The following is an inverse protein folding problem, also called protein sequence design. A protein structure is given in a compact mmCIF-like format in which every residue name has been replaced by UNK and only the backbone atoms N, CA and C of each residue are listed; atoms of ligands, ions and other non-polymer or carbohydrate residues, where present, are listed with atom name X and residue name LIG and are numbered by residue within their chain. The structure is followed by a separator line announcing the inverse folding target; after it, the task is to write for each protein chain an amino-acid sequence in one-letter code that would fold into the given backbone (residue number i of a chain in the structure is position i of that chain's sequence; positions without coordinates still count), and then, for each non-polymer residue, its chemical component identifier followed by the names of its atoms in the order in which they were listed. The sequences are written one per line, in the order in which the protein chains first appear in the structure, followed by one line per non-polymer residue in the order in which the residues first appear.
data_IF_949529912854
#
_entry.id   IF_949529912854
#
_cell.length_a   1.000
_cell.length_b   1.000
_cell.length_c   1.000
_cell.angle_alpha   90.00
_cell.angle_beta   90.00
_cell.angle_gamma   90.00
#
_symmetry.space_group_name_H-M   'P 1'
#
loop_
_entity.id
_entity.type
_entity.pdbx_description
1 polymer ?
#
# COMPACT_ATOMS: atom_id res chain seq x y z
N UNK A 1 5.67 6.44 11.98
CA UNK A 1 5.89 5.05 11.84
C UNK A 1 6.52 4.64 10.21
N UNK A 2 6.26 4.48 9.31
CA UNK A 2 7.39 4.87 8.13
C UNK A 2 8.00 5.56 8.11
N UNK A 3 8.55 6.75 8.17
CA UNK A 3 9.53 7.50 8.60
C UNK A 3 10.77 7.29 9.88
N UNK A 4 10.36 7.14 10.71
CA UNK A 4 11.30 5.79 12.22
C UNK A 4 11.48 4.56 11.20
N UNK A 5 10.94 4.24 10.21
CA UNK A 5 11.66 2.46 9.87
C UNK A 5 12.64 3.06 8.50
N UNK A 6 12.29 4.13 8.31
CA UNK A 6 13.13 4.79 6.72
C UNK A 6 14.57 5.11 7.13
N UNK A 7 14.62 5.48 8.75
CA UNK A 7 16.02 5.22 9.47
C UNK A 7 16.32 4.02 9.57
N UNK A 8 16.31 3.23 9.43
CA UNK A 8 16.26 2.06 9.65
C UNK A 8 16.81 1.41 8.29
N UNK A 9 16.89 -0.12 8.12
CA UNK A 9 17.65 -1.17 7.10
C UNK A 9 16.11 -0.97 6.02
N UNK A 10 16.46 -1.14 4.96
CA UNK A 10 15.47 -1.27 3.75
C UNK A 10 14.57 -2.94 4.01
N UNK A 11 15.42 -3.61 4.16
CA UNK A 11 14.54 -5.04 4.71
C UNK A 11 13.39 -4.68 5.61
N UNK A 12 14.05 -4.30 6.69
CA UNK A 12 12.56 -3.67 7.98
C UNK A 12 11.44 -2.88 7.10
N UNK A 13 11.88 -1.93 6.34
CA UNK A 13 11.10 -1.13 5.78
C UNK A 13 10.21 -2.15 4.70
N UNK A 14 10.86 -3.19 4.59
CA UNK A 14 9.72 -3.88 3.43
C UNK A 14 9.11 -5.05 3.80
N UNK A 15 9.83 -5.72 5.12
CA UNK A 15 9.04 -6.33 6.05
C UNK A 15 7.82 -5.72 7.07
N UNK A 16 7.64 -4.53 6.72
CA UNK A 16 6.55 -3.76 7.67
C UNK A 16 5.67 -3.48 6.19
N UNK A 17 6.04 -2.96 5.49
CA UNK A 17 5.43 -2.68 4.07
C UNK A 17 4.41 -4.36 3.71
N UNK A 18 5.21 -5.36 3.68
CA UNK A 18 4.72 -6.88 3.35
C UNK A 18 3.83 -7.38 4.47
N UNK A 19 3.74 -6.60 6.00
CA UNK A 19 2.82 -6.90 6.81
C UNK A 19 1.28 -6.14 6.23
N UNK A 20 0.82 -4.98 5.59
CA UNK A 20 0.12 -4.57 5.04
C UNK A 20 -0.97 -5.40 3.97
N UNK A 21 0.12 -6.04 3.21
CA UNK A 21 -0.16 -7.02 2.13
C UNK A 21 -0.88 -8.46 3.38
N UNK A 22 -0.06 -8.77 4.12
CA UNK A 22 -0.44 -10.20 4.67
C UNK A 22 -1.72 -9.62 5.41
N UNK A 23 -1.95 -8.60 6.06
CA UNK A 23 -2.87 -8.53 6.22
C UNK A 23 -4.43 -7.70 5.64
N UNK A 24 -4.29 -7.62 4.63
CA UNK A 24 -5.31 -7.60 3.31
C UNK A 24 -5.83 -9.62 2.92
N UNK A 25 -4.95 -10.23 2.96
CA UNK A 25 -5.26 -11.31 2.48
C UNK A 25 -5.34 -12.15 3.57
N UNK A 26 -5.30 -12.09 4.22
CA UNK A 26 -6.00 -12.26 6.11
C UNK A 26 -7.04 -11.85 6.02
N UNK A 27 -7.02 -10.71 6.03
CA UNK A 27 -8.53 -9.97 6.01
C UNK A 27 -9.46 -10.81 4.87
N UNK A 28 -8.90 -11.06 3.70
CA UNK A 28 -10.00 -11.76 2.84
C UNK A 28 -10.02 -12.94 2.71
N UNK A 29 -9.15 -13.88 3.24
CA UNK A 29 -9.23 -15.42 3.72
C UNK A 29 -10.49 -15.29 4.76
N UNK A 30 -10.15 -14.65 5.62
CA UNK A 30 -11.36 -14.55 7.13
C UNK A 30 -12.74 -14.37 6.78
N UNK A 31 -12.77 -13.04 5.48
CA UNK A 31 -13.82 -12.81 4.89
C UNK A 31 -14.96 -13.99 4.39
N UNK A 32 -14.37 -14.86 3.40
CA UNK A 32 -14.33 -16.09 2.67
C UNK A 32 -14.51 -16.92 3.46
N UNK A 33 -13.85 -17.51 4.60
CA UNK A 33 -14.31 -18.59 5.57
C UNK A 33 -15.55 -18.06 6.19
N UNK A 34 -15.62 -17.17 7.09
CA UNK A 34 -17.06 -16.33 7.48
C UNK A 34 -18.04 -16.46 6.12
N UNK A 35 -18.30 -16.03 4.89
CA UNK A 35 -19.26 -16.53 4.12
C UNK A 35 -19.61 -17.34 3.93
N UNK A 36 -18.33 -18.21 3.78
CA UNK A 36 -18.86 -20.04 4.20
C UNK A 36 -19.67 -20.79 4.84
N UNK A 37 -18.72 -20.59 6.04
CA UNK A 37 -19.56 -20.88 7.29
C UNK A 37 -21.11 -20.38 7.89
N UNK A 38 -21.39 -19.22 7.27
CA UNK A 38 -22.94 -18.47 7.43
C UNK A 38 -23.37 -18.33 6.33
N UNK A 39 -22.99 -18.99 5.01
CA UNK A 39 -24.06 -18.78 3.47
C UNK A 39 -25.18 -19.80 3.92
N UNK A 40 -25.47 -20.51 4.41
CA UNK A 40 -27.00 -21.63 5.14
C UNK A 40 -27.58 -20.83 6.15
N UNK A 41 -27.05 -19.74 6.79
CA UNK A 41 -27.87 -19.44 8.63
C UNK A 41 -28.38 -18.54 8.34
N UNK A 42 -30.00 -18.09 9.32
CA UNK A 42 -30.69 -17.41 9.44
C UNK A 42 -30.24 -15.90 10.02
N UNK A 43 -30.09 -14.99 9.06
CA UNK A 43 -29.18 -13.45 9.80
C UNK A 43 -27.77 -14.00 9.38
N UNK A 44 -27.16 -15.17 8.40
CA UNK A 44 -25.52 -15.44 8.02
C UNK A 44 -24.60 -14.51 7.92
N UNK A 45 -25.78 -13.20 7.02
CA UNK A 45 -24.46 -12.41 6.83
C UNK A 45 -24.41 -11.16 7.83
N UNK A 46 -25.14 -11.22 8.52
CA UNK A 46 -25.05 -10.26 9.87
C UNK A 46 -24.37 -10.55 10.54
N UNK A 47 -24.77 -12.07 11.05
CA UNK A 47 -23.83 -13.01 12.13
C UNK A 47 -22.47 -13.17 11.44
N UNK A 48 -21.91 -13.25 10.38
CA UNK A 48 -20.76 -13.46 9.72
C UNK A 48 -19.77 -12.09 9.75
N UNK A 49 -20.65 -11.23 9.47
CA UNK A 49 -20.01 -9.20 9.52
C UNK A 49 -19.55 -9.37 11.22
N UNK A 50 -20.60 -9.73 12.01
CA UNK A 50 -20.51 -9.35 13.32
C UNK A 50 -18.60 -10.18 13.69
N UNK A 51 -19.09 -11.58 13.69
CA UNK A 51 -18.03 -12.30 13.77
C UNK A 51 -16.48 -11.81 12.79
N UNK A 52 -16.70 -11.68 11.71
CA UNK A 52 -15.79 -10.98 11.01
C UNK A 52 -15.13 -9.92 12.02
N UNK A 53 -15.73 -8.44 12.35
CA UNK A 53 -15.30 -7.86 12.91
C UNK A 53 -15.13 -7.65 14.43
N UNK A 54 -15.33 -8.70 15.00
CA UNK A 54 -14.89 -9.37 16.65
C UNK A 54 -13.30 -10.03 16.60
N UNK A 55 -13.00 -10.50 15.50
CA UNK A 55 -11.89 -11.33 14.52
C UNK A 55 -10.91 -10.08 14.73
N UNK A 56 -11.29 -9.54 13.58
CA UNK A 56 -10.30 -8.16 13.21
C UNK A 56 -9.72 -7.08 14.32
N UNK A 57 -10.92 -6.80 14.81
CA UNK A 57 -10.84 -5.80 16.64
C UNK A 57 -9.31 -6.69 17.01
N UNK A 58 -10.01 -8.16 18.05
CA UNK A 58 -8.74 -9.07 17.87
C UNK A 58 -7.31 -8.80 17.50
N UNK A 59 -7.08 -9.09 17.05
CA UNK A 59 -6.42 -9.29 15.87
C UNK A 59 -5.36 -7.69 15.75
N UNK A 60 -6.44 -6.64 15.37
CA UNK A 60 -5.70 -5.41 15.88
C UNK A 60 -5.14 -4.81 17.26
N UNK A 61 -6.18 -5.46 18.17
CA UNK A 61 -5.36 -5.08 19.53
C UNK A 61 -4.46 -5.62 19.77
N UNK A 62 -4.38 -7.22 19.30
CA UNK A 62 -3.31 -7.67 19.68
C UNK A 62 -1.77 -7.23 18.89
N UNK A 63 -1.96 -6.86 17.80
CA UNK A 63 -0.81 -6.06 16.97
C UNK A 63 -0.29 -4.66 17.61
N UNK A 64 -1.09 -4.25 18.05
CA UNK A 64 -1.56 -2.84 19.07
C UNK A 64 -0.13 -2.87 20.28
N UNK A 65 -0.77 -4.18 21.33
CA UNK A 65 -0.37 -4.43 22.46
C UNK A 65 1.31 -4.89 21.77
N UNK A 66 1.58 -5.68 20.84
CA UNK A 66 2.93 -6.29 20.40
C UNK A 66 3.81 -5.21 19.75
N UNK A 67 3.24 -4.18 19.35
CA UNK A 67 4.26 -2.75 18.72
C UNK A 67 4.31 -2.00 20.05
N UNK A 68 3.80 -1.73 21.15
CA UNK A 68 3.43 -1.01 22.49
C UNK A 68 5.04 -1.32 23.18
N UNK A 69 4.63 -2.86 23.51
CA UNK A 69 5.81 -3.89 24.41
C UNK A 69 6.63 -4.85 23.64
N UNK A 70 6.61 -5.07 23.06
CA UNK A 70 7.74 -5.77 21.94
C UNK A 70 8.99 -5.15 21.21
N UNK A 71 7.81 -4.22 20.72
CA UNK A 71 8.50 -3.60 19.49
C UNK A 71 9.96 -3.22 19.98
N UNK A 72 10.11 -2.33 21.36
CA UNK A 72 10.95 -1.30 21.33
C UNK A 72 11.86 -2.02 22.47
N UNK A 73 11.89 -3.22 22.68
CA UNK A 73 12.73 -4.56 23.15
C UNK A 73 13.44 -4.89 22.30
N UNK A 74 12.90 -4.96 21.25
CA UNK A 74 14.31 -5.51 20.22
C UNK A 74 15.19 -5.05 20.08
N UNK A 75 16.53 -5.68 20.37
CA UNK A 75 17.89 -5.50 20.18
C UNK A 75 17.83 -5.04 18.83
N UNK A 76 17.95 -4.76 17.59
CA UNK A 76 17.57 -3.93 16.52
C UNK A 76 17.11 -2.74 16.59
N UNK A 77 15.69 -2.39 17.25
CA UNK A 77 15.12 -1.21 16.83
C UNK A 77 15.79 -0.18 18.52
N UNK A 78 16.63 -0.86 19.43
CA UNK A 78 17.37 0.01 20.64
C UNK A 78 18.61 0.31 20.28
N UNK A 79 19.15 -0.23 18.74
CA UNK A 79 20.55 0.06 17.91
C UNK A 79 19.91 1.54 16.96
N UNK A 80 18.98 1.03 16.49
CA UNK A 80 18.70 2.55 15.65
C UNK A 80 18.16 3.45 15.69
N UNK A 81 17.60 3.65 17.65
CA UNK A 81 16.69 4.44 18.19
C UNK A 81 18.06 5.05 19.07
N UNK A 82 19.33 4.69 19.36
CA UNK A 82 20.37 4.80 19.62
C UNK A 82 21.37 5.90 19.24
N UNK A 83 21.37 5.44 17.94
CA UNK A 83 22.27 5.40 16.59
C UNK A 83 21.36 6.97 16.11
N UNK A 84 19.85 6.84 15.87
CA UNK A 84 19.40 8.33 15.48
C UNK A 84 19.23 9.47 16.75
N UNK A 85 19.54 8.93 17.93
CA UNK A 85 19.50 9.85 18.79
C UNK A 85 21.15 10.10 19.05
N UNK A 86 22.18 9.95 18.37
CA UNK A 86 23.71 9.93 18.72
C UNK A 86 23.83 11.02 16.81
N UNK A 87 22.81 10.85 16.17
CA UNK A 87 23.44 11.50 14.77
C UNK A 87 22.37 12.89 14.80
N UNK A 88 21.57 12.87 15.45
CA UNK A 88 20.91 14.50 16.38
C UNK A 88 21.36 14.76 17.03
N UNK A 89 22.10 14.29 18.12
CA UNK A 89 23.32 15.24 18.73
C UNK A 89 24.24 16.17 18.45
N UNK A 90 24.59 15.08 17.36
CA UNK A 90 25.57 15.41 16.62
C UNK A 90 25.48 16.73 15.79
N UNK A 91 24.09 16.68 15.38
CA UNK A 91 23.83 17.92 14.42
C UNK A 91 23.41 19.16 15.34
N UNK A 92 23.47 18.79 16.44
CA UNK A 92 23.14 19.84 17.18
C UNK A 92 24.26 20.62 17.44
N UNK A 93 25.64 19.75 18.05
CA UNK A 93 26.83 20.12 18.57
C UNK A 93 27.34 20.73 17.12
N UNK A 94 26.90 20.33 15.93
CA UNK A 94 27.42 20.91 15.12
C UNK A 94 26.61 21.99 14.47
N UNK A 95 25.92 22.49 14.56
CA UNK A 95 25.28 23.87 14.57
C UNK A 95 25.60 24.93 15.43
N UNK A 96 26.06 24.36 16.69
CA UNK A 96 26.64 25.16 18.09
C UNK A 96 27.84 25.74 18.11
N UNK A 97 28.75 25.28 16.91
CA UNK A 97 30.43 25.43 16.69
C UNK A 97 30.47 26.02 15.26
N UNK A 98 29.52 25.85 14.35
CA UNK A 98 30.21 26.36 12.84
C UNK A 98 28.92 27.21 12.23
N UNK A 99 28.82 28.27 11.88
CA UNK A 99 28.34 29.48 11.86
C UNK A 99 28.23 29.31 10.27
N UNK A 100 29.07 28.66 9.78
CA UNK A 100 29.27 28.78 8.17
C UNK A 100 29.50 27.38 7.52
N UNK A 101 29.31 25.91 8.01
CA UNK A 101 29.67 24.91 7.32
C UNK A 101 28.61 24.10 6.64
N UNK A 102 29.04 23.86 5.69
CA UNK A 102 28.40 23.50 4.25
C UNK A 102 28.01 21.42 5.05
N UNK A 103 27.04 21.28 6.10
CA UNK A 103 26.57 20.23 6.49
C UNK A 103 25.27 20.29 6.54
N UNK A 104 24.32 21.84 5.79
CA UNK A 104 22.89 21.78 5.69
C UNK A 104 22.01 20.96 5.71
N UNK A 105 21.80 19.90 6.67
CA UNK A 105 20.59 18.92 6.44
C UNK A 105 19.30 19.61 5.54
N UNK A 106 19.17 18.87 4.37
CA UNK A 106 18.37 19.62 2.99
C UNK A 106 17.02 19.64 3.69
N UNK A 107 16.13 20.96 3.32
CA UNK A 107 15.16 21.72 3.86
C UNK A 107 13.93 20.16 3.47
N UNK A 108 12.47 20.03 3.70
CA UNK A 108 11.72 19.52 3.33
C UNK A 108 11.28 19.59 2.49
N UNK A 109 11.28 21.00 1.83
CA UNK A 109 10.88 21.80 0.51
C UNK A 109 11.84 20.69 -1.01
N UNK A 110 13.11 20.84 -0.41
CA UNK A 110 14.09 20.59 -1.34
C UNK A 110 14.02 19.02 -1.15
N UNK A 111 13.88 17.91 -0.32
CA UNK A 111 14.20 16.91 -0.28
C UNK A 111 12.66 16.28 -1.33
N UNK A 112 11.69 17.11 -0.98
CA UNK A 112 10.36 17.00 -1.86
C UNK A 112 10.51 17.26 -3.41
N UNK A 113 11.76 18.34 -3.69
CA UNK A 113 11.78 19.02 -4.86
C UNK A 113 12.84 17.70 -5.90
N UNK A 114 13.75 16.86 -4.84
CA UNK A 114 14.18 16.20 -5.36
C UNK A 114 13.44 14.44 -5.51
N UNK A 115 12.87 14.78 -5.09
CA UNK A 115 11.86 13.17 -5.08
C UNK A 115 10.55 13.45 -5.43
N UNK A 116 10.79 14.46 -6.25
CA UNK A 116 8.73 14.85 -6.64
C UNK A 116 8.29 14.02 -7.56
N UNK A 117 9.48 13.27 -8.49
CA UNK A 117 8.96 12.05 -9.21
C UNK A 117 8.84 10.93 -8.64
N UNK A 118 9.11 10.30 -7.17
CA UNK A 118 8.78 9.27 -6.42
C UNK A 118 7.54 9.39 -6.24
N UNK A 119 7.19 11.05 -5.53
CA UNK A 119 5.77 10.88 -4.76
C UNK A 119 4.96 10.99 -5.66
N UNK A 120 4.91 11.64 -6.91
CA UNK A 120 4.01 11.84 -8.02
C UNK A 120 3.20 10.11 -8.42
N UNK A 121 4.25 9.27 -7.93
CA UNK A 121 4.44 8.02 -8.81
C UNK A 121 3.39 7.14 -8.05
N UNK A 122 4.00 6.83 -6.84
CA UNK A 122 3.31 6.85 -5.47
C UNK A 122 1.89 7.30 -5.78
N UNK A 123 1.60 8.58 -5.67
CA UNK A 123 0.20 9.17 -5.33
C UNK A 123 -0.79 8.68 -6.43
N UNK A 124 0.22 8.55 -8.40
CA UNK A 124 -0.79 8.08 -9.18
C UNK A 124 -1.10 6.59 -9.17
N UNK A 125 -0.20 6.26 -8.34
CA UNK A 125 -0.15 4.53 -8.15
C UNK A 125 -1.50 4.15 -7.76
N UNK A 126 -1.23 4.71 -6.09
CA UNK A 126 -2.93 4.63 -4.96
C UNK A 126 -4.16 5.29 -5.56
N UNK A 127 -4.09 6.77 -6.71
CA UNK A 127 -5.05 6.77 -7.38
C UNK A 127 -5.75 5.99 -8.51
N UNK A 128 -5.13 5.60 -9.30
CA UNK A 128 -5.50 4.48 -10.22
C UNK A 128 -6.01 2.87 -9.26
N UNK A 129 -5.24 2.76 -8.71
CA UNK A 129 -5.47 1.62 -7.95
C UNK A 129 -7.10 1.34 -7.03
N UNK A 130 -7.12 2.57 -6.41
CA UNK A 130 -8.31 2.90 -6.02
C UNK A 130 -9.37 3.70 -6.62
N UNK A 131 -9.38 4.28 -6.92
CA UNK A 131 -10.41 4.20 -8.03
C UNK A 131 -10.89 2.96 -9.08
N UNK A 132 -10.20 1.84 -9.10
CA UNK A 132 -10.90 0.33 -9.29
C UNK A 132 -11.63 -0.28 -8.24
N UNK A 133 -10.64 -0.48 -6.98
CA UNK A 133 -10.80 -1.45 -6.13
C UNK A 133 -11.49 -0.40 -4.73
N UNK A 134 -12.34 -0.80 -4.18
CA UNK A 134 -13.33 -1.49 -4.02
C UNK A 134 -14.67 -1.54 -5.21
N UNK A 135 -14.93 -0.13 -5.43
CA UNK A 135 -16.13 -0.03 -5.84
C UNK A 135 -16.65 -0.06 -7.17
N UNK A 136 -15.55 0.20 -8.19
CA UNK A 136 -15.89 -0.66 -9.28
C UNK A 136 -16.47 -2.34 -9.65
N UNK A 137 -15.67 -2.80 -8.61
CA UNK A 137 -15.44 -4.24 -8.20
C UNK A 137 -16.72 -4.76 -7.58
N UNK A 138 -17.43 -3.79 -6.39
CA UNK A 138 -19.22 -4.51 -6.36
C UNK A 138 -19.77 -3.82 -7.10
N UNK A 139 -20.03 -3.24 -7.77
CA UNK A 139 -21.26 -2.18 -8.45
C UNK A 139 -21.17 -3.04 -9.63
N UNK A 140 -20.14 -3.63 -10.17
CA UNK A 140 -20.34 -4.63 -11.95
C UNK A 140 -20.56 -5.91 -11.27
N UNK A 141 -21.32 -6.72 -10.29
CA UNK A 141 -21.57 -7.71 -10.00
C UNK A 141 -23.34 -7.89 -10.96
N UNK A 142 -22.74 -7.92 -12.64
CA UNK A 142 -23.49 -8.43 -13.35
C UNK A 142 -24.57 -10.11 -12.67
N UNK A 143 -24.82 -10.71 -13.93
CA UNK A 143 -25.04 -11.90 -13.78
C UNK A 143 -23.89 -12.35 -14.61
N UNK A 144 -23.05 -13.19 -12.99
CA UNK A 144 -22.14 -14.08 -13.42
C UNK A 144 -21.88 -15.28 -12.33
N UNK A 145 -21.47 -16.77 -13.04
CA UNK A 145 -21.75 -17.43 -12.63
C UNK A 145 -21.42 -18.18 -10.96
N UNK A 146 -20.63 -16.69 -10.10
CA UNK A 146 -20.12 -16.59 -9.03
C UNK A 146 -20.84 -15.97 -8.14
N UNK A 147 -22.18 -15.58 -8.74
CA UNK A 147 -23.16 -14.34 -8.11
C UNK A 147 -22.54 -13.47 -7.02
N UNK A 148 -22.91 -13.70 -5.41
CA UNK A 148 -22.70 -12.83 -4.69
C UNK A 148 -20.99 -13.20 -3.95
N UNK A 149 -20.22 -14.32 -4.40
CA UNK A 149 -19.01 -14.52 -4.46
C UNK A 149 -18.06 -13.68 -5.29
N UNK A 150 -18.61 -13.45 -6.06
CA UNK A 150 -17.69 -12.55 -7.05
C UNK A 150 -16.96 -11.51 -6.62
N UNK A 151 -17.49 -10.38 -6.33
CA UNK A 151 -16.82 -9.31 -5.67
C UNK A 151 -15.56 -9.76 -4.16
N UNK A 152 -16.03 -11.16 -3.83
CA UNK A 152 -14.82 -11.08 -2.28
C UNK A 152 -13.87 -11.92 -3.26
N UNK A 153 -13.72 -12.58 -4.41
CA UNK A 153 -12.81 -13.51 -5.18
C UNK A 153 -12.33 -12.36 -5.20
N UNK A 154 -12.42 -11.61 -6.21
CA UNK A 154 -11.81 -10.46 -7.03
C UNK A 154 -10.78 -9.92 -5.77
N UNK A 155 -11.54 -9.18 -4.43
CA UNK A 155 -11.20 -8.40 -3.76
C UNK A 155 -9.63 -9.45 -2.92
N UNK A 156 -10.20 -11.13 -3.00
CA UNK A 156 -9.48 -11.64 -2.56
C UNK A 156 -7.69 -11.84 -3.57
N UNK A 157 -8.61 -12.00 -4.86
CA UNK A 157 -6.81 -12.13 -6.10
C UNK A 157 -6.26 -10.60 -6.02
N UNK A 158 -6.58 -9.64 -5.85
CA UNK A 158 -6.04 -8.36 -6.03
C UNK A 158 -5.20 -8.77 -4.67
N UNK A 159 -5.68 -8.66 -3.36
CA UNK A 159 -4.67 -8.81 -1.99
C UNK A 159 -4.01 -9.96 -2.35
N UNK A 160 -4.25 -10.96 -2.32
CA UNK A 160 -2.79 -12.06 -2.78
C UNK A 160 -1.79 -11.94 -3.68
N UNK A 161 -2.43 -11.28 -5.03
CA UNK A 161 -1.40 -11.00 -5.77
C UNK A 161 -0.42 -9.86 -5.71
N UNK A 162 -1.27 -8.65 -4.54
CA UNK A 162 -0.60 -7.54 -4.02
C UNK A 162 0.39 -8.05 -3.03
N UNK A 163 0.12 -9.21 -2.10
CA UNK A 163 1.37 -9.61 -1.39
C UNK A 163 2.76 -10.41 -2.04
N UNK A 164 2.19 -11.26 -2.73
CA UNK A 164 3.42 -11.92 -4.50
C UNK A 164 3.76 -10.22 -5.24
N UNK A 165 3.41 -9.27 -5.46
CA UNK A 165 3.50 -8.05 -5.38
C UNK A 165 4.93 -7.80 -4.55
N UNK A 166 4.63 -7.45 -3.72
CA UNK A 166 5.21 -6.81 -2.35
C UNK A 166 6.69 -7.82 -2.03
N UNK A 167 7.03 -9.25 -2.53
CA UNK A 167 8.02 -9.86 -2.17
C UNK A 167 8.55 -9.86 -3.45
N UNK A 168 8.08 -9.46 -4.43
CA UNK A 168 8.62 -9.73 -5.90
C UNK A 168 9.93 -8.76 -5.96
N UNK A 169 10.45 -7.51 -5.52
CA UNK A 169 11.36 -6.92 -5.58
C UNK A 169 12.83 -7.41 -4.79
N UNK A 170 12.28 -8.45 -3.97
CA UNK A 170 13.43 -9.44 -3.65
C UNK A 170 14.39 -10.01 -4.36
N UNK A 171 13.65 -10.43 -5.55
CA UNK A 171 14.24 -11.06 -6.90
C UNK A 171 15.25 -10.13 -7.15
N UNK A 172 16.06 -9.82 -7.01
CA UNK A 172 17.06 -8.88 -7.72
C UNK A 172 16.85 -8.08 -9.21
N UNK A 173 16.64 -9.35 -10.26
CA UNK A 173 15.81 -9.54 -11.74
C UNK A 173 15.18 -8.28 -11.88
N UNK A 174 13.84 -8.80 -11.32
CA UNK A 174 12.90 -8.36 -11.02
C UNK A 174 12.75 -6.84 -10.34
N UNK A 175 13.23 -6.25 -9.44
CA UNK A 175 13.00 -4.90 -8.68
C UNK A 175 13.65 -3.82 -9.81
N UNK A 176 12.95 -2.93 -10.07
CA UNK A 176 13.13 -1.82 -11.20
C UNK A 176 13.20 -0.64 -10.09
N UNK A 177 14.64 -0.65 -10.61
CA UNK A 177 15.97 0.41 -9.69
C UNK A 177 15.86 1.70 -10.79
N UNK A 178 15.37 1.76 -12.23
CA UNK A 178 15.57 3.20 -12.72
C UNK A 178 14.31 3.90 -12.28
N UNK A 179 14.24 5.14 -12.04
CA UNK A 179 13.17 6.19 -12.13
C UNK A 179 12.55 6.73 -13.07
N UNK A 180 13.20 6.45 -14.45
CA UNK A 180 12.63 6.86 -15.57
C UNK A 180 11.42 5.36 -16.02
N UNK A 181 12.11 3.97 -15.50
CA UNK A 181 11.30 2.77 -15.72
C UNK A 181 10.20 3.04 -14.82
N UNK A 182 10.54 3.50 -13.60
CA UNK A 182 9.23 3.46 -12.64
C UNK A 182 8.04 4.28 -12.89
N UNK A 183 7.99 5.27 -13.58
CA UNK A 183 7.67 6.47 -13.58
C UNK A 183 6.90 5.83 -15.08
N UNK A 184 7.62 5.09 -16.09
CA UNK A 184 6.82 4.45 -17.38
C UNK A 184 5.94 3.50 -16.85
N UNK A 185 6.40 2.67 -15.98
CA UNK A 185 5.62 1.57 -15.42
C UNK A 185 4.17 1.88 -14.74
N UNK A 186 4.64 2.95 -13.81
CA UNK A 186 3.08 3.63 -13.33
C UNK A 186 1.86 4.12 -14.23
N UNK A 187 2.53 4.98 -15.15
CA UNK A 187 1.97 5.41 -16.30
C UNK A 187 1.42 4.55 -17.62
N UNK A 188 2.21 3.47 -17.26
CA UNK A 188 1.43 2.19 -18.15
C UNK A 188 0.26 1.74 -17.31
N UNK A 189 0.07 1.57 -16.27
CA UNK A 189 -0.77 0.93 -15.78
C UNK A 189 -2.33 1.62 -15.89
N UNK A 190 -1.97 3.20 -16.50
CA UNK A 190 -3.34 3.86 -16.40
C UNK A 190 -4.14 2.94 -17.93
N UNK A 191 -3.67 2.54 -18.98
CA UNK A 191 -4.17 1.37 -19.90
C UNK A 191 -4.69 0.53 -19.44
N UNK A 192 -4.69 0.37 -18.16
CA UNK A 192 -5.76 -0.49 -17.49
C UNK A 192 -7.12 -0.18 -17.67
N UNK A 193 -7.25 0.84 -16.88
CA UNK A 193 -8.97 1.78 -16.83
C UNK A 193 -9.44 1.18 -18.28
N UNK A 194 -9.05 1.81 -19.75
CA UNK A 194 -10.02 1.26 -20.84
C UNK A 194 -9.78 -0.25 -20.92
N UNK A 195 -9.26 -0.90 -20.62
CA UNK A 195 -9.06 -2.28 -20.72
C UNK A 195 -10.43 -3.10 -19.47
N UNK A 196 -10.33 -2.83 -18.42
CA UNK A 196 -11.16 -2.72 -17.10
C UNK A 196 -12.76 -2.67 -17.59
N UNK A 197 -12.77 -1.50 -18.19
CA UNK A 197 -13.78 -0.94 -19.09
C UNK A 197 -14.69 -1.64 -20.38
N UNK A 198 -13.86 -2.19 -21.22
CA UNK A 198 -13.87 -2.87 -22.07
C UNK A 198 -14.24 -4.12 -21.21
N UNK A 199 -13.48 -4.77 -20.18
CA UNK A 199 -13.36 -6.36 -20.19
C UNK A 199 -14.92 -6.29 -19.06
N UNK A 200 -15.32 -5.41 -18.74
CA UNK A 200 -16.58 -5.37 -18.26
C UNK A 200 -17.78 -5.54 -19.18
N UNK A 201 -17.72 -5.01 -20.26
CA UNK A 201 -18.58 -4.90 -21.73
C UNK A 201 -18.79 -6.48 -22.23
N UNK A 202 -17.41 -7.15 -22.66
CA UNK A 202 -17.45 -8.09 -23.54
C UNK A 202 -16.38 -8.99 -22.86
N UNK A 203 -15.98 -9.11 -21.80
CA UNK A 203 -15.22 -9.99 -20.89
C UNK A 203 -15.88 -11.02 -20.11
N UNK A 204 -15.39 -12.10 -20.14
CA UNK A 204 -15.92 -13.33 -19.01
C UNK A 204 -15.08 -12.82 -17.44
N UNK A 205 -15.95 -13.60 -16.57
CA UNK A 205 -15.75 -13.73 -15.17
C UNK A 205 -13.83 -13.98 -14.85
N UNK A 206 -13.02 -14.82 -16.21
CA UNK A 206 -11.85 -15.08 -16.07
C UNK A 206 -10.99 -13.96 -16.60
N UNK A 207 -11.23 -13.07 -16.79
CA UNK A 207 -10.33 -11.79 -17.72
C UNK A 207 -10.49 -10.88 -16.50
N UNK A 208 -11.68 -10.77 -15.99
CA UNK A 208 -11.65 -9.87 -14.73
C UNK A 208 -10.90 -9.93 -13.91
N UNK A 209 -10.67 -11.56 -13.42
CA UNK A 209 -10.13 -12.05 -12.49
C UNK A 209 -8.43 -11.64 -12.52
N UNK A 210 -8.04 -12.04 -13.57
CA UNK A 210 -6.59 -12.07 -14.49
C UNK A 210 -6.43 -10.18 -14.61
N UNK A 211 -7.02 -9.35 -14.81
CA UNK A 211 -7.07 -8.05 -14.60
C UNK A 211 -6.50 -7.24 -13.01
N UNK A 212 -7.34 -7.62 -12.13
CA UNK A 212 -7.69 -7.49 -11.01
C UNK A 212 -5.98 -7.87 -10.39
N UNK A 213 -5.77 -9.36 -10.55
CA UNK A 213 -4.42 -10.11 -10.15
C UNK A 213 -3.19 -9.42 -10.83
N UNK A 214 -3.23 -8.54 -12.19
CA UNK A 214 -2.16 -7.66 -12.91
C UNK A 214 -2.15 -6.66 -11.77
N UNK A 215 -3.38 -6.33 -11.35
CA UNK A 215 -3.79 -4.86 -10.97
C UNK A 215 -2.58 -4.90 -9.34
N UNK A 216 -3.15 -6.09 -8.52
CA UNK A 216 -2.78 -6.28 -7.63
C UNK A 216 -1.02 -6.29 -7.55
N UNK A 217 -0.79 -7.20 -8.49
CA UNK A 217 0.65 -7.34 -8.35
C UNK A 217 1.68 -6.61 -8.55
N UNK A 218 1.49 -5.72 -9.62
CA UNK A 218 1.70 -4.33 -10.32
C UNK A 218 2.10 -3.21 -8.86
N UNK A 219 0.34 -3.63 -8.40
CA UNK A 219 0.85 -2.58 -7.03
C UNK A 219 1.20 -2.74 -5.88
N UNK A 220 1.66 -3.62 -5.79
CA UNK A 220 2.59 -4.31 -4.72
C UNK A 220 4.04 -4.44 -4.80
N UNK A 221 4.17 -4.66 -6.16
CA UNK A 221 5.87 -4.28 -6.70
C UNK A 221 6.20 -2.93 -6.86
N UNK A 222 5.34 -2.08 -7.12
CA UNK A 222 5.99 -0.77 -7.35
C UNK A 222 5.98 -0.02 -6.07
N UNK A 223 4.75 -0.22 -5.29
CA UNK A 223 4.80 0.46 -4.15
C UNK A 223 5.83 0.23 -3.11
N UNK A 224 6.75 -1.30 -2.98
CA UNK A 224 8.11 -1.91 -2.37
C UNK A 224 9.10 -0.75 -3.10
N UNK A 225 9.03 -0.77 -4.09
CA UNK A 225 9.91 -0.33 -5.42
C UNK A 225 10.69 0.79 -4.75
N UNK A 226 9.46 1.79 -4.99
CA UNK A 226 9.39 3.26 -4.77
C UNK A 226 9.72 3.39 -2.93
N UNK A 227 9.22 3.31 -2.50
CA UNK A 227 9.54 3.12 -0.59
C UNK A 227 10.67 2.72 -0.42
N UNK A 228 11.33 1.88 -0.88
CA UNK A 228 12.86 1.29 -0.52
C UNK A 228 14.09 2.06 -1.53
N UNK A 229 13.66 2.68 -2.79
CA UNK A 229 14.22 3.12 -3.25
C UNK A 229 14.84 4.73 -3.14
N UNK A 230 12.95 5.66 -2.84
CA UNK A 230 13.40 6.93 -2.74
C UNK A 230 14.29 7.49 -1.75
N UNK A 231 14.67 6.41 0.09
CA UNK A 231 15.09 7.05 0.96
C UNK A 231 16.79 6.74 0.88
N UNK A 232 16.69 5.57 -0.18
CA UNK A 232 18.44 5.33 -0.41
C UNK A 232 19.35 6.72 -0.91
N UNK A 233 20.88 6.88 -0.05
CA UNK A 233 21.59 7.43 -0.45
C UNK A 233 21.23 9.58 0.17
N UNK A 234 20.07 9.01 1.17
CA UNK A 234 20.09 10.30 2.33
C UNK A 234 20.32 9.81 3.89
N UNK A 235 20.65 11.01 4.51
CA UNK A 235 21.03 10.72 5.56
C UNK A 235 20.00 10.29 6.44
N UNK A 236 20.42 10.37 7.82
CA UNK A 236 19.10 9.40 8.44
C UNK A 236 17.96 10.34 9.12
N UNK A 237 18.12 11.77 8.93
CA UNK A 237 17.18 12.52 9.29
C UNK A 237 15.97 12.83 8.34
N UNK A 238 16.37 12.93 7.03
CA UNK A 238 16.22 12.99 5.88
C UNK A 238 15.78 12.01 5.34
N UNK A 239 16.33 10.57 5.93
CA UNK A 239 15.11 9.21 5.09
C UNK A 239 13.85 9.38 5.98
N UNK A 240 13.75 9.77 7.30
CA UNK A 240 12.62 9.61 8.14
C UNK A 240 11.93 10.78 7.19
N UNK A 241 12.11 11.82 6.81
CA UNK A 241 11.77 13.27 6.47
C UNK A 241 10.95 13.18 4.94
N UNK A 242 11.75 12.20 4.18
CA UNK A 242 11.12 11.28 2.64
C UNK A 242 9.76 10.46 3.10
N UNK A 243 10.70 9.49 3.96
CA UNK A 243 9.18 8.29 4.40
C UNK A 243 8.12 9.11 4.03
N UNK A 244 8.06 9.66 5.86
CA UNK A 244 6.63 10.59 5.92
C UNK A 244 5.80 11.34 4.83
N UNK A 245 6.81 11.93 3.73
CA UNK A 245 6.26 12.36 2.55
C UNK A 245 5.75 11.78 1.82
N UNK A 246 6.35 10.43 1.30
CA UNK A 246 5.75 9.45 0.26
C UNK A 246 4.41 9.01 1.18
N UNK A 247 4.51 8.61 2.33
CA UNK A 247 3.40 8.70 3.29
C UNK A 247 2.49 9.62 2.69
N UNK A 248 2.24 11.26 2.88
CA UNK A 248 1.48 11.87 2.71
C UNK A 248 0.98 11.39 1.32
N UNK A 249 1.66 11.56 0.39
CA UNK A 249 1.34 11.40 -0.97
C UNK A 249 0.76 10.07 -1.17
N UNK A 250 0.91 8.90 -0.44
CA UNK A 250 0.18 7.64 -0.39
C UNK A 250 -1.20 7.87 -0.34
N UNK A 251 -1.07 8.78 0.74
CA UNK A 251 -2.69 8.93 1.27
C UNK A 251 -3.22 9.64 0.57
N UNK A 252 -2.94 10.87 0.45
CA UNK A 252 -3.96 11.39 -0.87
C UNK A 252 -3.66 10.91 -1.98
N UNK A 253 -3.46 9.98 -2.71
CA UNK A 253 -3.59 9.22 -3.39
C UNK A 253 -4.65 8.53 -3.65
N UNK A 254 -4.87 7.49 -1.84
CA UNK A 254 -5.76 6.72 -1.57
C UNK A 254 -7.03 8.29 -1.37
N UNK A 255 -7.28 8.98 -0.88
CA UNK A 255 -8.58 9.32 -0.81
C UNK A 255 -8.75 9.98 -2.27
N UNK A 256 -7.86 10.52 -2.98
CA UNK A 256 -8.17 11.13 -4.25
C UNK A 256 -8.73 9.76 -5.10
N UNK A 257 -8.34 8.29 -5.13
CA UNK A 257 -8.42 6.86 -5.31
C UNK A 257 -10.27 7.00 -5.14
N UNK A 258 -10.90 6.80 -3.66
CA UNK A 258 -11.67 6.81 -3.35
C UNK A 258 -12.83 7.73 -3.93
N UNK A 259 -12.62 9.08 -3.85
CA UNK A 259 -13.22 9.82 -4.67
C UNK A 259 -14.03 9.48 -6.17
N UNK A 260 -12.74 9.36 -6.92
CA UNK A 260 -12.77 9.33 -8.07
C UNK A 260 -13.31 7.64 -8.54
N UNK A 261 -13.80 6.72 -7.79
CA UNK A 261 -14.34 5.35 -7.59
C UNK A 261 -15.91 5.90 -7.63
N UNK A 262 -16.06 6.89 -7.55
CA UNK A 262 -17.71 7.52 -8.00
C UNK A 262 -17.96 7.56 -9.00
N UNK A 263 -16.90 7.65 -10.04
CA UNK A 263 -16.78 8.34 -11.48
C UNK A 263 -17.85 6.85 -12.49
N UNK A 264 -17.25 5.94 -11.93
CA UNK A 264 -18.07 4.72 -12.24
C UNK A 264 -19.34 4.11 -12.31
N UNK A 265 -19.75 5.17 -10.87
CA UNK A 265 -21.06 5.07 -10.89
C UNK A 265 -21.84 6.10 -11.59
N UNK A 266 -21.28 7.20 -12.33
CA UNK A 266 -22.39 8.20 -13.41
C UNK A 266 -22.43 7.23 -14.67
N UNK A 267 -23.83 7.31 -15.30
CA UNK A 267 -24.56 6.86 -16.26
C UNK A 267 -25.20 5.48 -15.80
N UNK A 268 -25.23 4.91 -14.64
CA UNK A 268 -26.17 3.59 -15.01
C UNK A 268 -27.39 4.05 -14.27
N UNK A 269 -28.31 3.73 -14.77
CA UNK A 269 -29.65 3.88 -14.70
C UNK A 269 -30.18 3.54 -13.22
N UNK A 270 -29.38 2.70 -12.45
CA UNK A 270 -29.94 1.98 -11.20
C UNK A 270 -28.76 2.57 -9.71
N UNK A 271 -28.32 3.34 -9.64
CA UNK A 271 -26.93 3.65 -9.06
C UNK A 271 -27.92 4.71 -7.76
N UNK A 272 -28.33 4.11 -6.39
CA UNK A 272 -28.99 4.53 -5.33
C UNK A 272 -30.17 3.44 -5.20
#
# INVERSE_FOLDING_TARGET
MIGDLSLMCPELIQSFVAGLAIDGALTSAIRLITKAAFEKSHDGLRKGAIIFLAIATFIELLCVILYAYVFPKLPIVKYYRSKAAYEGSKTILLLLIDDDSKNQRLSNKELLRQNIDYAVNLFLLYVLTLSIVPGFLYENTGQHGLGTWYALILVAMYNCWGLVGMYTPLVKWLKIEKRKGLTDAVLLRFFLIPVFYYTVKYGDQGWMIMLISILGLTNGHLSVCILTIAPKGYKGPEQNAIGNLLVTFLLGGVFAGVALDWLWLIGKKNAF
#
